data_IF_416415416025
#
_entry.id   IF_416415416025
#
_cell.length_a   1.000
_cell.length_b   1.000
_cell.length_c   1.000
_cell.angle_alpha   90.00
_cell.angle_beta   90.00
_cell.angle_gamma   90.00
#
_symmetry.space_group_name_H-M   'P 1'
#
loop_
_entity.id
_entity.type
_entity.pdbx_description
1 polymer ?
#
# COMPACT_ATOMS: atom_id res chain seq x y z
N UNK A 1 2.38 -10.89 -8.64
CA UNK A 1 1.48 -10.32 -10.19
C UNK A 1 0.38 -10.57 -10.37
N UNK A 2 -0.36 -9.34 -10.93
CA UNK A 2 -1.36 -8.96 -11.24
C UNK A 2 -1.75 -9.19 -12.55
N UNK A 3 -0.97 -8.67 -13.62
CA UNK A 3 -1.00 -8.86 -14.87
C UNK A 3 0.16 -8.99 -15.53
N UNK A 4 0.11 -9.57 -16.95
CA UNK A 4 1.46 -10.03 -17.93
C UNK A 4 0.91 -9.49 -19.12
N UNK A 5 1.46 -8.16 -19.89
CA UNK A 5 1.13 -8.11 -21.07
C UNK A 5 2.31 -8.30 -22.08
N UNK A 6 2.41 -8.54 -23.28
CA UNK A 6 3.34 -8.52 -24.28
C UNK A 6 3.01 -7.66 -25.37
N UNK A 7 4.08 -6.48 -25.56
CA UNK A 7 3.57 -5.60 -27.05
C UNK A 7 4.65 -6.19 -27.86
N UNK A 8 4.51 -6.07 -29.54
CA UNK A 8 3.41 -6.50 -29.83
C UNK A 8 2.40 -8.30 -29.43
N UNK A 9 1.25 -8.49 -28.60
CA UNK A 9 0.96 -9.73 -28.17
C UNK A 9 0.84 -10.48 -29.43
N UNK A 10 1.22 -10.79 -30.53
CA UNK A 10 0.96 -12.11 -31.27
C UNK A 10 2.17 -11.50 -32.50
N UNK A 11 3.20 -12.13 -32.85
CA UNK A 11 4.09 -12.54 -34.08
C UNK A 11 3.54 -13.32 -34.84
N UNK A 12 4.05 -13.20 -36.04
CA UNK A 12 3.96 -14.20 -37.53
C UNK A 12 4.77 -15.02 -37.15
N UNK A 13 4.59 -15.88 -37.85
CA UNK A 13 5.83 -17.27 -38.26
C UNK A 13 5.37 -17.74 -39.35
N UNK A 14 6.60 -18.23 -40.12
CA UNK A 14 6.39 -18.70 -41.46
C UNK A 14 7.30 -20.34 -41.22
N UNK A 15 7.13 -21.51 -41.86
CA UNK A 15 7.79 -22.66 -41.72
C UNK A 15 7.05 -24.08 -42.19
N UNK A 16 7.32 -24.94 -42.22
CA UNK A 16 7.07 -26.27 -42.80
C UNK A 16 5.43 -26.61 -42.48
N UNK A 17 4.51 -27.35 -42.94
CA UNK A 17 3.27 -27.73 -42.29
C UNK A 17 3.38 -28.21 -40.93
N UNK A 18 4.30 -29.17 -41.13
CA UNK A 18 4.67 -30.18 -40.03
C UNK A 18 5.08 -29.66 -38.74
N UNK A 19 5.63 -28.42 -38.91
CA UNK A 19 6.55 -27.31 -37.79
C UNK A 19 5.83 -26.42 -37.50
N UNK A 20 4.79 -25.87 -38.05
CA UNK A 20 3.37 -24.80 -37.83
C UNK A 20 2.17 -25.62 -37.09
N UNK A 21 2.11 -27.08 -37.33
CA UNK A 21 0.56 -27.96 -36.85
C UNK A 21 0.87 -28.16 -35.46
N UNK A 22 2.20 -28.20 -34.67
CA UNK A 22 2.47 -28.36 -33.19
C UNK A 22 2.56 -27.53 -32.74
N UNK A 23 2.72 -25.69 -33.20
CA UNK A 23 3.03 -24.99 -32.70
C UNK A 23 1.96 -23.68 -31.61
N UNK A 24 1.89 -24.18 -30.44
CA UNK A 24 0.63 -22.99 -29.69
C UNK A 24 1.37 -22.06 -29.40
N UNK A 25 2.37 -21.52 -29.40
CA UNK A 25 3.20 -19.92 -29.07
C UNK A 25 4.47 -20.06 -28.94
N UNK A 26 5.01 -19.07 -28.73
CA UNK A 26 6.05 -18.83 -28.71
C UNK A 26 6.88 -18.81 -26.97
N UNK A 27 7.92 -19.26 -26.57
CA UNK A 27 8.25 -19.30 -25.10
C UNK A 27 9.37 -18.06 -25.00
N UNK A 28 8.93 -17.49 -24.01
CA UNK A 28 10.27 -16.37 -23.99
C UNK A 28 10.84 -16.42 -22.69
N UNK A 29 11.81 -16.50 -22.13
CA UNK A 29 13.04 -15.98 -21.14
C UNK A 29 11.65 -16.45 -20.15
N UNK A 30 12.35 -16.54 -18.58
CA UNK A 30 11.57 -16.14 -17.48
C UNK A 30 12.31 -14.62 -17.14
N UNK A 31 11.21 -14.13 -16.69
CA UNK A 31 11.39 -12.42 -15.94
C UNK A 31 11.30 -12.60 -14.60
N UNK A 32 12.84 -12.67 -14.04
CA UNK A 32 12.84 -12.56 -12.44
C UNK A 32 11.71 -11.55 -12.12
N UNK A 33 11.10 -11.02 -11.24
CA UNK A 33 10.67 -10.72 -10.54
C UNK A 33 10.54 -10.22 -9.17
N UNK A 34 11.88 -11.29 -8.36
CA UNK A 34 12.02 -11.16 -7.16
C UNK A 34 12.15 -9.95 -6.68
N UNK A 35 11.54 -9.40 -5.36
CA UNK A 35 11.80 -8.75 -4.45
C UNK A 35 11.21 -7.17 -5.15
N UNK A 36 10.72 -6.86 -6.36
CA UNK A 36 9.99 -5.79 -7.28
C UNK A 36 8.91 -5.43 -6.70
N UNK A 37 8.65 -4.33 -5.72
CA UNK A 37 7.35 -3.95 -5.48
C UNK A 37 6.51 -2.92 -6.33
N UNK A 38 7.26 -2.58 -7.54
CA UNK A 38 6.40 -1.86 -8.63
C UNK A 38 6.84 -2.77 -9.83
N UNK A 39 5.70 -2.39 -10.89
CA UNK A 39 5.51 -2.68 -11.77
C UNK A 39 7.42 -3.35 -12.67
N UNK A 40 7.21 -3.63 -13.83
CA UNK A 40 8.93 -4.04 -14.27
C UNK A 40 8.25 -4.18 -16.16
N UNK A 41 9.33 -3.70 -16.71
CA UNK A 41 8.88 -3.42 -18.28
C UNK A 41 10.22 -4.24 -18.62
N UNK A 42 10.43 -5.02 -19.30
CA UNK A 42 11.65 -5.43 -20.24
C UNK A 42 11.12 -5.54 -21.80
N UNK A 43 12.31 -5.28 -22.26
CA UNK A 43 12.18 -5.73 -23.67
C UNK A 43 13.32 -6.87 -24.09
N UNK A 44 12.60 -7.78 -24.86
CA UNK A 44 12.73 -9.49 -24.59
C UNK A 44 12.88 -9.63 -26.17
N UNK A 45 13.92 -10.30 -26.48
CA UNK A 45 14.29 -10.40 -28.02
C UNK A 45 13.87 -12.30 -28.16
N UNK A 46 13.16 -12.26 -29.14
CA UNK A 46 12.28 -14.04 -29.08
C UNK A 46 12.85 -14.50 -30.44
N UNK A 47 13.07 -15.84 -30.30
CA UNK A 47 13.64 -16.98 -31.23
C UNK A 47 12.58 -17.83 -31.69
N UNK A 48 12.71 -17.56 -33.29
CA UNK A 48 11.80 -18.66 -33.99
C UNK A 48 11.73 -19.99 -33.28
N UNK A 49 10.82 -20.41 -33.11
CA UNK A 49 10.83 -22.26 -33.19
C UNK A 49 11.75 -22.55 -34.21
N UNK A 50 11.97 -24.20 -33.86
CA UNK A 50 12.67 -24.92 -34.81
C UNK A 50 11.56 -25.21 -35.82
N UNK A 51 12.46 -24.86 -37.28
CA UNK A 51 12.02 -25.28 -38.60
C UNK A 51 10.94 -23.99 -38.72
N UNK A 52 11.24 -22.87 -38.21
CA UNK A 52 10.16 -21.85 -38.38
C UNK A 52 10.89 -20.39 -38.37
N UNK A 53 10.48 -19.37 -39.35
CA UNK A 53 11.26 -18.04 -39.30
C UNK A 53 10.18 -16.71 -38.67
N UNK A 54 10.48 -16.17 -38.37
CA UNK A 54 9.86 -14.88 -37.81
C UNK A 54 9.64 -13.53 -39.22
N UNK A 55 8.52 -13.40 -39.01
CA UNK A 55 8.23 -12.56 -40.05
C UNK A 55 8.44 -10.96 -39.38
N UNK A 56 7.76 -10.91 -38.38
CA UNK A 56 7.88 -9.88 -37.35
C UNK A 56 9.21 -9.49 -36.98
N UNK A 57 9.08 -7.75 -36.40
CA UNK A 57 10.18 -7.83 -35.41
C UNK A 57 10.48 -8.79 -33.92
N UNK A 58 11.59 -9.28 -34.09
CA UNK A 58 11.69 -10.22 -32.81
C UNK A 58 11.93 -9.79 -31.57
N UNK A 59 12.08 -7.93 -31.38
CA UNK A 59 11.78 -7.68 -30.16
C UNK A 59 10.52 -7.34 -29.72
N UNK A 60 10.25 -7.79 -28.57
CA UNK A 60 8.95 -7.61 -27.66
C UNK A 60 9.03 -6.88 -26.50
N UNK A 61 8.15 -6.29 -25.97
CA UNK A 61 8.45 -5.01 -24.84
C UNK A 61 6.99 -6.45 -23.80
N UNK A 62 7.47 -6.71 -22.84
CA UNK A 62 6.96 -7.56 -21.74
C UNK A 62 6.42 -6.70 -20.94
N UNK A 63 5.48 -5.91 -20.14
CA UNK A 63 5.01 -5.58 -18.98
C UNK A 63 4.06 -6.44 -17.68
N UNK A 64 5.40 -6.44 -16.83
CA UNK A 64 4.31 -7.17 -15.29
C UNK A 64 4.12 -5.91 -14.68
N UNK A 65 2.99 -6.63 -14.33
CA UNK A 65 2.67 -5.58 -13.69
C UNK A 65 2.76 -6.28 -11.99
N UNK A 66 3.37 -5.42 -11.16
CA UNK A 66 3.24 -5.70 -9.76
C UNK A 66 2.44 -4.82 -8.81
N UNK A 67 1.76 -5.38 -7.90
CA UNK A 67 0.95 -4.58 -6.83
C UNK A 67 1.19 -5.41 -5.48
N UNK A 68 2.05 -4.27 -4.37
CA UNK A 68 1.97 -5.02 -3.07
C UNK A 68 1.40 -5.67 -2.58
N UNK A 69 0.71 -6.28 -2.01
CA UNK A 69 -0.48 -7.18 -1.25
C UNK A 69 -0.36 -5.67 0.32
N UNK A 70 -2.56 -5.43 0.02
CA UNK A 70 -2.60 -4.87 1.55
C UNK A 70 -2.83 -5.37 2.74
N UNK A 71 -2.42 -5.26 4.09
CA UNK A 71 -2.86 -5.79 5.00
C UNK A 71 -3.71 -5.01 6.12
N UNK A 72 -4.08 -5.01 7.13
CA UNK A 72 -4.63 -4.38 7.83
C UNK A 72 -4.65 -4.60 9.47
N UNK A 73 -4.52 -4.24 10.36
CA UNK A 73 -4.21 -4.54 11.16
C UNK A 73 -4.68 -3.36 12.53
N UNK A 74 -5.65 -3.92 14.05
CA UNK A 74 -6.05 -3.21 14.92
C UNK A 74 -5.77 -2.87 15.96
N UNK A 75 -5.64 -2.28 16.65
CA UNK A 75 -4.87 -1.64 18.37
C UNK A 75 -6.15 -1.45 18.80
N UNK A 76 -6.84 -2.18 19.99
CA UNK A 76 -7.26 -1.99 20.80
C UNK A 76 -6.66 -0.86 21.89
N UNK A 77 -7.57 -0.41 22.20
CA UNK A 77 -7.29 1.04 23.39
C UNK A 77 -6.06 1.27 23.63
N UNK A 78 -5.88 1.72 22.77
CA UNK A 78 -4.93 2.99 22.36
C UNK A 78 -5.65 4.51 23.20
N UNK A 79 -4.32 4.58 24.27
CA UNK A 79 -4.76 6.21 25.04
C UNK A 79 -5.08 7.12 23.99
N UNK A 80 -5.73 7.70 24.17
CA UNK A 80 -6.50 9.03 23.76
C UNK A 80 -5.51 10.32 24.69
N UNK A 81 -4.35 10.98 24.46
CA UNK A 81 -3.46 11.79 25.27
C UNK A 81 -4.00 13.28 24.51
N UNK A 82 -4.02 14.35 25.30
CA UNK A 82 -4.07 15.54 25.13
C UNK A 82 -2.54 15.94 24.81
N UNK A 83 -3.09 17.40 23.95
CA UNK A 83 -1.93 18.14 23.26
C UNK A 83 -2.40 19.66 23.33
N UNK A 84 -1.31 20.48 23.95
CA UNK A 84 -1.29 22.04 23.89
C UNK A 84 -1.90 22.53 24.85
N UNK A 85 -2.88 21.61 25.63
CA UNK A 85 -3.47 22.51 26.99
C UNK A 85 -2.48 23.10 27.75
N UNK A 86 -2.81 24.38 27.99
CA UNK A 86 -2.42 25.14 28.80
C UNK A 86 -1.86 25.14 30.65
N UNK A 87 -1.07 25.68 31.27
CA UNK A 87 -0.25 24.83 32.54
C UNK A 87 -0.76 25.20 33.35
N UNK A 88 -2.50 25.69 33.13
CA UNK A 88 -2.85 26.01 34.66
C UNK A 88 -4.64 25.34 34.35
N UNK A 89 -5.10 24.55 33.23
CA UNK A 89 -5.95 24.24 32.92
C UNK A 89 -6.13 22.78 33.05
N UNK A 90 -6.99 21.48 33.33
CA UNK A 90 -7.14 20.30 33.34
C UNK A 90 -8.00 19.67 32.21
N UNK A 91 -7.51 18.75 31.66
CA UNK A 91 -8.46 18.52 30.64
C UNK A 91 -9.23 16.87 31.01
N UNK A 92 -10.58 16.63 31.09
CA UNK A 92 -11.58 15.55 31.42
C UNK A 92 -11.37 14.99 29.58
N UNK A 93 -11.22 14.02 29.63
CA UNK A 93 -11.90 13.06 28.48
C UNK A 93 -13.07 12.19 28.28
N UNK A 94 -13.96 12.36 27.75
CA UNK A 94 -15.42 11.15 27.61
C UNK A 94 -14.60 9.57 27.91
N UNK A 95 -13.96 9.73 26.86
CA UNK A 95 -12.84 8.29 26.41
C UNK A 95 -11.85 8.30 26.93
N UNK A 96 -10.77 7.46 27.53
CA UNK A 96 -9.20 7.75 27.37
C UNK A 96 -8.62 6.92 26.94
N UNK A 97 -9.40 6.05 25.88
CA UNK A 97 -8.75 5.03 24.97
C UNK A 97 -9.68 4.89 23.77
N UNK A 98 -9.17 4.50 22.80
CA UNK A 98 -9.97 4.18 21.05
C UNK A 98 -9.21 3.04 20.76
N UNK A 99 -9.95 2.44 19.72
CA UNK A 99 -9.61 1.59 18.67
C UNK A 99 -9.04 2.54 17.50
N UNK A 100 -7.87 2.11 16.98
CA UNK A 100 -7.19 2.12 15.64
C UNK A 100 -7.19 1.09 14.49
N UNK A 101 -8.02 1.21 13.44
CA UNK A 101 -7.31 -0.09 12.63
C UNK A 101 -6.57 0.79 11.97
N UNK A 102 -5.55 -0.01 11.31
CA UNK A 102 -4.51 0.71 10.17
C UNK A 102 -4.69 -0.04 9.13
N UNK A 103 -4.58 0.43 8.00
CA UNK A 103 -4.62 -0.51 6.64
C UNK A 103 -3.27 -0.07 5.92
N UNK A 104 -2.46 -0.64 4.76
CA UNK A 104 -1.55 -0.21 4.14
C UNK A 104 -0.52 -1.75 3.63
N UNK A 105 0.23 -0.76 2.92
CA UNK A 105 1.44 -2.41 2.30
C UNK A 105 1.75 -3.27 3.32
N UNK A 106 1.66 -4.27 3.31
CA UNK A 106 2.47 -5.12 3.98
C UNK A 106 3.85 -4.97 4.61
N UNK A 107 4.34 -4.60 3.67
CA UNK A 107 6.00 -4.05 4.38
C UNK A 107 6.10 -3.32 5.43
N UNK A 108 5.10 -2.39 5.19
CA UNK A 108 5.16 -1.36 6.21
C UNK A 108 4.08 -2.19 7.17
N UNK A 109 3.25 -2.50 7.13
CA UNK A 109 2.24 -3.09 8.10
C UNK A 109 3.14 -4.50 8.99
N UNK A 110 4.31 -5.01 8.72
CA UNK A 110 5.20 -5.93 9.17
C UNK A 110 6.23 -4.97 10.17
N UNK A 111 6.43 -3.87 9.96
CA UNK A 111 7.31 -3.12 10.84
C UNK A 111 6.26 -2.10 11.65
N UNK A 112 5.10 -2.13 11.60
CA UNK A 112 4.38 -1.11 12.83
C UNK A 112 4.16 -2.31 13.71
N UNK A 113 4.41 -1.21 14.93
CA UNK A 113 4.20 -1.57 16.80
C UNK A 113 3.30 -0.58 17.39
N UNK A 114 2.71 -0.96 17.82
CA UNK A 114 1.69 -0.17 19.13
C UNK A 114 2.51 0.80 19.62
N UNK A 115 3.69 1.02 19.96
CA UNK A 115 4.40 2.42 20.01
C UNK A 115 4.05 3.36 18.82
N UNK A 116 4.38 2.83 17.32
CA UNK A 116 4.41 3.54 16.61
C UNK A 116 3.14 4.40 16.33
N UNK A 117 1.83 4.14 16.98
CA UNK A 117 0.49 4.78 16.69
C UNK A 117 0.04 5.42 18.20
N UNK A 118 0.01 6.61 18.33
CA UNK A 118 0.08 7.73 18.52
C UNK A 118 -2.00 8.16 18.98
N UNK A 119 -2.74 8.61 19.73
CA UNK A 119 -3.69 9.08 19.35
C UNK A 119 -4.01 10.42 20.32
N UNK A 120 -4.06 11.65 19.94
CA UNK A 120 -4.33 12.88 20.09
C UNK A 120 -5.44 13.95 20.44
N UNK A 121 -5.47 14.34 21.23
CA UNK A 121 -6.77 15.60 20.28
C UNK A 121 -5.64 17.01 20.68
N UNK A 122 -6.16 17.67 20.19
CA UNK A 122 -5.38 19.12 20.20
C UNK A 122 -6.57 20.05 21.31
N UNK A 123 -5.94 20.95 22.00
CA UNK A 123 -6.78 21.65 22.81
C UNK A 123 -5.40 23.23 22.71
N UNK A 124 -4.84 23.39 21.66
CA UNK A 124 -4.06 24.40 22.08
C UNK A 124 -5.36 25.84 21.48
N UNK A 125 -5.16 26.42 22.53
CA UNK A 125 -5.65 27.58 22.51
C UNK A 125 -6.99 27.32 23.19
N UNK A 126 -7.35 26.46 23.57
CA UNK A 126 -8.82 26.36 24.05
C UNK A 126 -8.96 26.80 25.66
N UNK A 127 -10.05 26.93 25.96
CA UNK A 127 -10.29 27.83 27.39
C UNK A 127 -10.88 27.22 28.26
N UNK A 128 -11.08 27.04 29.73
CA UNK A 128 -12.33 26.46 30.20
C UNK A 128 -13.59 26.39 29.44
N UNK A 129 -13.91 25.19 29.47
CA UNK A 129 -15.50 24.71 28.79
C UNK A 129 -15.45 23.43 28.35
N UNK A 130 -16.60 23.34 27.76
CA UNK A 130 -16.50 21.40 27.44
C UNK A 130 -16.43 21.76 25.46
N UNK A 131 -15.88 20.89 24.85
CA UNK A 131 -15.96 20.59 23.40
C UNK A 131 -15.95 19.26 22.64
N UNK A 132 -16.47 19.37 21.77
CA UNK A 132 -16.28 17.99 20.96
C UNK A 132 -15.44 18.16 20.10
N UNK A 133 -13.76 17.16 20.28
CA UNK A 133 -12.95 17.20 18.99
C UNK A 133 -12.53 16.11 18.57
N UNK A 134 -12.38 15.85 17.42
CA UNK A 134 -12.03 14.47 16.65
C UNK A 134 -10.14 14.03 17.07
N UNK A 135 -10.32 12.93 17.52
CA UNK A 135 -9.13 12.77 17.66
C UNK A 135 -8.22 12.48 16.10
N UNK A 136 -6.56 12.96 16.57
CA UNK A 136 -6.01 12.73 15.51
C UNK A 136 -5.14 11.59 16.12
N UNK A 137 -4.54 10.52 15.03
CA UNK A 137 -3.54 9.77 14.73
C UNK A 137 -1.83 10.20 14.05
N UNK A 138 -1.11 10.07 14.91
CA UNK A 138 0.21 10.31 14.43
C UNK A 138 0.74 9.15 14.37
N UNK A 139 1.40 8.29 13.66
CA UNK A 139 2.43 7.32 13.30
C UNK A 139 4.58 7.73 13.59
N UNK A 140 4.60 6.74 14.22
CA UNK A 140 6.26 7.48 14.65
C UNK A 140 6.93 7.68 13.03
N UNK A 141 6.79 7.54 12.36
CA UNK A 141 7.25 7.79 10.63
C UNK A 141 6.49 8.50 9.97
N UNK A 142 7.35 9.31 9.07
CA UNK A 142 6.72 10.22 7.66
C UNK A 142 6.59 9.41 6.80
N UNK A 143 7.00 8.24 6.40
CA UNK A 143 6.41 7.57 5.39
C UNK A 143 5.76 6.68 6.12
N UNK A 144 5.28 6.31 7.51
CA UNK A 144 4.05 5.52 7.62
C UNK A 144 3.07 6.08 7.33
N UNK A 145 2.58 7.48 8.07
CA UNK A 145 1.99 8.41 8.16
C UNK A 145 1.38 8.86 6.46
N UNK A 146 1.99 8.67 5.36
CA UNK A 146 1.96 9.42 3.74
C UNK A 146 1.57 8.03 3.56
N UNK A 147 1.69 6.56 3.72
CA UNK A 147 1.44 5.41 2.82
C UNK A 147 0.43 4.48 4.18
N UNK A 148 0.19 4.83 4.93
CA UNK A 148 -1.02 3.93 5.45
C UNK A 148 -2.03 5.13 5.38
N UNK A 149 -3.19 4.42 5.74
CA UNK A 149 -4.49 4.65 6.08
C UNK A 149 -4.76 4.13 7.63
N UNK A 150 -5.85 4.74 8.22
CA UNK A 150 -6.32 4.62 9.21
C UNK A 150 -7.22 5.13 9.56
N UNK A 151 -8.73 4.20 10.38
CA UNK A 151 -9.54 4.48 11.05
C UNK A 151 -9.87 4.34 12.95
N UNK A 152 -10.35 5.29 13.01
CA UNK A 152 -10.48 5.47 14.60
C UNK A 152 -12.20 5.25 14.79
N UNK A 153 -11.81 4.37 16.29
CA UNK A 153 -13.75 4.01 16.56
C UNK A 153 -13.74 5.09 17.61
N UNK A 154 -13.70 6.10 17.80
CA UNK A 154 -14.49 7.30 18.08
C UNK A 154 -14.51 8.49 17.45
N UNK A 155 -15.65 8.83 16.39
CA UNK A 155 -15.64 9.70 15.37
C UNK A 155 -14.83 11.21 16.13
N UNK A 156 -15.23 11.70 17.16
CA UNK A 156 -15.16 12.62 18.52
C UNK A 156 -14.85 12.09 19.66
N UNK A 157 -14.26 13.10 20.92
CA UNK A 157 -14.26 12.68 21.66
C UNK A 157 -14.78 14.15 22.39
N UNK A 158 -15.58 14.13 23.75
CA UNK A 158 -15.95 15.64 24.21
C UNK A 158 -14.78 15.68 25.59
N UNK A 159 -14.29 16.90 25.25
CA UNK A 159 -13.39 16.94 26.25
C UNK A 159 -13.95 18.21 26.88
N UNK A 160 -13.65 18.20 28.42
CA UNK A 160 -14.44 19.61 29.34
C UNK A 160 -12.75 20.07 30.04
N UNK A 161 -12.45 21.09 29.85
CA UNK A 161 -11.38 21.72 30.03
C UNK A 161 -11.82 22.49 31.66
N UNK A 162 -11.20 22.92 32.41
CA UNK A 162 -11.09 23.23 34.42
C UNK A 162 -10.09 24.34 34.35
N UNK A 163 -10.45 24.84 35.04
CA UNK A 163 -9.46 25.84 35.64
C UNK A 163 -8.58 25.18 36.93
#
# INVERSE_FOLDING_TARGET
VYDVVATPPTVRVVGSESALSGLTGIQIENIDVSGSSSSVQQNIEITAPEGTTLLDDPNITVYVGIREKQDSVQFKGVPVETKGLAKKLTAELSAAECDVNITGRTSLMKLLQRKDVSVYVDLTGLAAGTYKITPMVSLASKEMQTDLRWTVSLPEVTVTIKE
#
